data_IF_629381414170
#
_entry.id   IF_629381414170
#
_cell.length_a   1.000
_cell.length_b   1.000
_cell.length_c   1.000
_cell.angle_alpha   90.00
_cell.angle_beta   90.00
_cell.angle_gamma   90.00
#
_symmetry.space_group_name_H-M   'P 1'
#
loop_
_entity.id
_entity.type
_entity.pdbx_description
1 polymer ?
#
# COMPACT_ATOMS: atom_id res chain seq x y z
N UNK A 1 21.26 -7.01 -13.53
CA UNK A 1 19.88 -6.78 -14.36
C UNK A 1 19.42 -5.33 -14.01
N UNK A 2 19.50 -4.73 -15.42
CA UNK A 2 18.65 -2.85 -15.68
C UNK A 2 17.77 -3.15 -14.60
N UNK A 3 17.32 -2.59 -13.51
CA UNK A 3 15.95 -2.29 -12.86
C UNK A 3 15.14 -1.61 -13.20
N UNK A 4 14.09 -1.91 -14.26
CA UNK A 4 13.49 -1.25 -15.24
C UNK A 4 12.48 -0.16 -14.07
N UNK A 5 11.70 -0.67 -13.11
CA UNK A 5 11.05 0.18 -12.36
C UNK A 5 11.79 0.97 -12.08
N UNK A 6 12.70 0.81 -11.46
CA UNK A 6 13.72 2.53 -10.74
C UNK A 6 13.50 3.47 -11.70
N UNK A 7 13.39 3.41 -13.52
CA UNK A 7 13.46 4.21 -14.16
C UNK A 7 12.29 4.43 -14.55
N UNK A 8 11.13 3.36 -14.47
CA UNK A 8 9.99 4.23 -13.96
C UNK A 8 8.95 4.88 -13.47
N UNK A 9 9.62 4.71 -11.98
CA UNK A 9 9.45 5.41 -10.98
C UNK A 9 9.96 6.96 -11.01
N UNK A 10 11.09 6.94 -11.41
CA UNK A 10 11.81 8.64 -11.47
C UNK A 10 11.27 9.09 -12.80
N UNK A 11 11.43 8.22 -14.17
CA UNK A 11 10.55 9.19 -15.08
C UNK A 11 9.25 9.89 -14.34
N UNK A 12 8.15 8.95 -13.70
CA UNK A 12 6.88 9.16 -12.99
C UNK A 12 7.00 10.44 -12.06
N UNK A 13 7.88 9.78 -11.02
CA UNK A 13 8.07 11.65 -9.87
C UNK A 13 8.48 12.92 -11.26
N UNK A 14 9.08 12.48 -12.38
CA UNK A 14 9.72 13.39 -13.21
C UNK A 14 8.08 14.45 -14.34
N UNK A 15 7.27 13.47 -14.20
CA UNK A 15 6.41 13.91 -14.90
C UNK A 15 5.14 14.80 -13.84
N UNK A 16 5.52 14.18 -12.64
CA UNK A 16 4.53 14.90 -11.48
C UNK A 16 4.84 16.32 -11.17
N UNK A 17 6.80 16.50 -11.09
CA UNK A 17 7.16 17.72 -11.36
C UNK A 17 6.57 18.55 -12.31
N UNK A 18 7.07 18.00 -13.75
CA UNK A 18 6.25 18.95 -14.59
C UNK A 18 4.78 19.38 -14.86
N UNK A 19 3.94 18.72 -14.11
CA UNK A 19 2.43 18.72 -13.99
C UNK A 19 2.48 19.71 -12.79
N UNK A 20 3.63 19.44 -11.62
CA UNK A 20 3.57 20.46 -10.59
C UNK A 20 3.82 22.47 -10.98
N UNK A 21 5.05 22.37 -12.09
CA UNK A 21 5.19 23.26 -12.85
C UNK A 21 4.21 24.34 -13.62
N UNK A 22 3.37 23.18 -14.77
CA UNK A 22 2.28 23.65 -15.33
C UNK A 22 0.93 24.14 -14.23
N UNK A 23 0.77 23.39 -13.68
CA UNK A 23 -0.51 23.85 -13.07
C UNK A 23 -0.36 24.91 -11.79
N UNK A 24 0.82 24.78 -11.26
CA UNK A 24 0.79 25.83 -10.50
C UNK A 24 0.78 25.67 -9.07
N UNK A 25 1.32 26.01 -8.12
CA UNK A 25 0.80 25.89 -6.51
C UNK A 25 -0.20 25.76 -6.18
N UNK A 26 -1.49 26.68 -6.72
CA UNK A 26 -2.91 26.49 -6.24
C UNK A 26 -3.67 25.40 -6.85
N UNK A 27 -3.73 25.59 -7.70
CA UNK A 27 -4.12 23.54 -8.29
C UNK A 27 -3.05 22.53 -7.62
N UNK A 28 -2.37 22.47 -7.52
CA UNK A 28 -1.73 21.56 -7.07
C UNK A 28 -2.33 21.04 -5.30
N UNK A 29 -2.41 22.53 -4.78
CA UNK A 29 -2.66 22.64 -3.48
C UNK A 29 -3.88 21.73 -3.25
N UNK A 30 -4.88 22.29 -4.12
CA UNK A 30 -6.55 21.55 -4.09
C UNK A 30 -6.41 20.30 -4.56
N UNK A 31 -5.61 19.66 -5.60
CA UNK A 31 -5.34 18.46 -5.93
C UNK A 31 -4.76 17.52 -4.81
N UNK A 32 -4.10 17.92 -3.80
CA UNK A 32 -3.76 17.33 -2.56
C UNK A 32 -4.43 17.07 -2.08
N UNK A 33 -5.14 18.63 -1.65
CA UNK A 33 -6.44 18.40 -0.58
C UNK A 33 -7.54 17.46 -0.94
N UNK A 34 -7.58 17.49 -2.19
CA UNK A 34 -8.68 16.23 -2.82
C UNK A 34 -8.09 15.04 -2.79
N UNK A 35 -6.84 15.03 -3.01
CA UNK A 35 -5.88 13.12 -2.34
C UNK A 35 -6.10 12.54 -1.13
N UNK A 36 -5.69 14.20 -0.24
CA UNK A 36 -5.64 13.87 1.34
C UNK A 36 -7.45 13.33 1.77
N UNK A 37 -8.18 14.18 1.25
CA UNK A 37 -9.78 14.12 1.79
C UNK A 37 -10.03 12.72 0.88
N UNK A 38 -9.70 12.21 0.13
CA UNK A 38 -9.54 10.44 -0.63
C UNK A 38 -9.28 9.94 0.37
N UNK A 39 -8.14 9.91 0.84
CA UNK A 39 -7.07 9.21 1.53
C UNK A 39 -8.12 9.00 3.42
N UNK A 40 -8.78 10.31 3.53
CA UNK A 40 -8.93 9.96 5.02
C UNK A 40 -10.07 9.30 4.93
N UNK A 41 -10.78 9.65 3.70
CA UNK A 41 -12.82 8.53 3.57
C UNK A 41 -12.56 7.30 3.12
N UNK A 42 -10.83 6.97 2.87
CA UNK A 42 -10.94 5.57 2.49
C UNK A 42 -10.42 4.83 3.33
N UNK A 43 -9.98 5.47 4.51
CA UNK A 43 -9.45 4.60 6.23
C UNK A 43 -10.42 4.77 6.47
N UNK A 44 -11.72 5.57 6.87
CA UNK A 44 -13.42 5.28 7.17
C UNK A 44 -13.70 4.12 6.79
N UNK A 45 -13.77 4.11 5.50
CA UNK A 45 -14.76 3.74 4.46
C UNK A 45 -14.55 2.25 4.13
N UNK A 46 -12.90 1.99 4.00
CA UNK A 46 -12.20 0.60 3.56
C UNK A 46 -12.91 0.00 4.52
N UNK A 47 -11.97 -0.11 5.82
CA UNK A 47 -12.55 -1.31 6.84
C UNK A 47 -14.02 -2.20 6.79
N UNK A 48 -14.91 -1.43 6.60
CA UNK A 48 -16.13 -1.83 6.20
C UNK A 48 -16.52 -2.88 5.26
N UNK A 49 -15.42 -2.02 4.02
CA UNK A 49 -15.48 -2.99 2.91
C UNK A 49 -14.29 -4.07 2.46
N UNK A 50 -13.42 -4.20 3.60
CA UNK A 50 -12.93 -5.11 3.87
C UNK A 50 -13.55 -6.35 4.84
N UNK A 51 -14.03 -6.29 5.38
CA UNK A 51 -15.31 -6.89 6.37
C UNK A 51 -16.27 -7.23 5.28
N UNK A 52 -17.32 -6.74 4.27
CA UNK A 52 -17.67 -7.40 3.73
C UNK A 52 -17.10 -8.24 2.41
N UNK A 53 -16.10 -7.37 2.12
CA UNK A 53 -15.28 -8.90 1.37
C UNK A 53 -14.95 -10.52 1.87
N UNK A 54 -14.32 -9.91 3.43
CA UNK A 54 -14.15 -11.48 3.99
C UNK A 54 -15.68 -12.50 4.37
N UNK A 55 -16.63 -11.56 4.41
CA UNK A 55 -18.23 -12.32 4.90
C UNK A 55 -18.85 -12.24 4.06
N UNK A 56 -18.71 -11.73 2.96
CA UNK A 56 -20.27 -12.04 1.79
C UNK A 56 -19.29 -12.58 0.58
N UNK A 57 -18.29 -12.22 0.18
CA UNK A 57 -17.49 -13.04 -0.76
C UNK A 57 -16.44 -14.02 -0.65
N UNK A 58 -15.70 -14.83 -2.04
CA UNK A 58 -14.94 -15.42 -2.12
C UNK A 58 -13.68 -15.14 -1.90
N UNK A 59 -13.63 -14.00 -2.05
CA UNK A 59 -12.03 -13.15 -1.84
C UNK A 59 -11.37 -13.42 -1.46
N UNK A 60 -11.84 -13.76 0.21
CA UNK A 60 -10.85 -13.87 1.67
C UNK A 60 -10.49 -15.28 1.06
N UNK A 61 -10.90 -16.12 0.61
CA UNK A 61 -10.71 -17.40 0.33
C UNK A 61 -9.89 -17.75 -0.45
N UNK A 62 -9.90 -17.23 -1.44
CA UNK A 62 -8.79 -17.37 -2.81
C UNK A 62 -7.87 -16.80 -2.30
N UNK A 63 -7.76 -15.70 -1.36
CA UNK A 63 -6.51 -14.91 -1.28
C UNK A 63 -5.64 -15.99 -0.12
N UNK A 64 -6.63 -16.48 0.85
CA UNK A 64 -6.05 -17.20 2.19
C UNK A 64 -5.67 -18.37 1.52
N UNK A 65 -5.90 -19.00 0.57
CA UNK A 65 -5.16 -20.25 -0.47
C UNK A 65 -4.22 -20.17 -1.03
N UNK A 66 -4.15 -18.87 -1.48
CA UNK A 66 -3.05 -18.68 -2.52
C UNK A 66 -1.99 -18.29 -1.35
N UNK A 67 -2.26 -16.98 -0.80
CA UNK A 67 -1.39 -17.18 0.68
C UNK A 67 -0.64 -18.24 1.24
N UNK A 68 -1.34 -19.08 1.76
CA UNK A 68 -0.88 -20.79 2.38
C UNK A 68 -0.14 -20.97 1.65
N UNK A 69 -0.74 -21.55 0.50
CA UNK A 69 0.55 -22.47 -0.73
C UNK A 69 2.01 -21.69 -0.76
N UNK A 70 2.01 -19.78 -0.86
CA UNK A 70 3.54 -19.07 -1.27
C UNK A 70 4.37 -19.12 0.30
N UNK A 71 3.20 -19.22 1.60
CA UNK A 71 4.34 -19.14 2.53
C UNK A 71 4.37 -21.08 2.81
N UNK A 72 3.70 -21.61 2.62
CA UNK A 72 4.02 -23.29 2.47
C UNK A 72 5.60 -23.68 1.92
N UNK A 73 5.05 -23.46 1.04
CA UNK A 73 6.51 -23.00 -0.13
C UNK A 73 7.67 -22.57 0.24
N UNK A 74 7.19 -21.25 0.71
CA UNK A 74 8.57 -20.84 1.34
C UNK A 74 9.31 -21.24 2.71
N UNK A 75 8.62 -21.75 3.47
CA UNK A 75 8.76 -22.06 4.72
C UNK A 75 9.80 -23.65 4.37
N UNK A 76 9.09 -24.44 3.61
CA UNK A 76 9.72 -25.59 3.12
C UNK A 76 11.11 -25.59 2.45
N UNK A 77 11.16 -24.55 1.85
CA UNK A 77 12.96 -24.37 1.28
C UNK A 77 13.89 -23.75 2.64
N UNK A 78 13.24 -23.83 3.66
CA UNK A 78 14.11 -22.97 4.68
C UNK A 78 14.76 -24.45 6.09
N UNK A 79 15.51 -24.37 6.41
CA UNK A 79 16.11 -24.84 7.51
C UNK A 79 15.28 -25.55 8.79
N UNK A 80 15.02 -26.62 8.74
CA UNK A 80 13.88 -27.36 10.20
C UNK A 80 14.54 -26.79 11.56
N UNK A 81 15.89 -26.13 11.68
CA UNK A 81 16.13 -25.86 12.93
C UNK A 81 16.06 -24.37 13.54
N UNK A 82 15.90 -23.66 12.09
CA UNK A 82 15.97 -22.08 12.26
C UNK A 82 14.66 -21.83 13.41
N UNK A 83 15.10 -20.93 14.18
CA UNK A 83 13.64 -20.58 15.05
C UNK A 83 13.35 -19.97 14.31
N UNK A 84 11.43 -19.48 14.92
CA UNK A 84 10.42 -19.00 14.47
C UNK A 84 10.71 -17.65 13.87
N UNK A 85 11.40 -16.16 14.86
CA UNK A 85 11.94 -15.58 14.35
C UNK A 85 12.93 -15.26 13.37
N UNK A 86 13.80 -16.31 13.22
CA UNK A 86 14.67 -16.32 11.56
C UNK A 86 13.75 -16.92 10.61
N UNK A 87 12.72 -17.68 10.66
CA UNK A 87 12.13 -18.19 9.57
C UNK A 87 10.74 -16.82 8.95
N UNK A 88 10.43 -15.95 10.20
CA UNK A 88 9.94 -15.06 9.41
C UNK A 88 11.21 -13.70 8.50
N UNK A 89 12.00 -13.48 9.25
CA UNK A 89 12.86 -12.73 8.84
C UNK A 89 13.74 -12.74 7.67
N UNK A 90 13.73 -14.03 7.19
CA UNK A 90 13.73 -14.96 5.57
C UNK A 90 12.85 -15.17 4.55
N UNK A 91 11.76 -14.67 5.42
CA UNK A 91 10.80 -14.77 4.16
C UNK A 91 10.92 -13.73 3.07
N UNK A 92 10.43 -14.02 1.68
CA UNK A 92 10.16 -13.11 0.85
C UNK A 92 8.97 -12.05 0.94
N UNK A 93 9.01 -11.50 2.32
CA UNK A 93 8.12 -10.47 2.38
C UNK A 93 8.71 -9.05 2.58
N UNK A 94 7.80 -8.17 2.87
CA UNK A 94 8.21 -6.88 3.11
C UNK A 94 8.48 -6.55 4.55
N UNK A 95 9.95 -5.69 4.65
CA UNK A 95 10.31 -5.19 5.91
C UNK A 95 8.78 -5.32 7.00
N UNK A 96 8.45 -4.22 6.68
CA UNK A 96 7.23 -3.69 7.67
C UNK A 96 6.02 -4.86 7.92
N UNK A 97 6.10 -5.96 6.88
CA UNK A 97 4.99 -6.77 7.23
C UNK A 97 5.80 -8.21 8.29
N UNK A 98 7.24 -8.02 7.84
CA UNK A 98 8.29 -9.08 9.13
C UNK A 98 7.92 -8.63 10.39
N UNK A 99 8.37 -7.15 10.75
CA UNK A 99 8.46 -6.60 11.73
C UNK A 99 6.93 -6.64 12.16
N UNK A 100 6.09 -6.63 11.49
CA UNK A 100 4.64 -7.25 12.47
C UNK A 100 4.46 -8.27 12.82
N UNK A 101 4.85 -9.26 12.12
CA UNK A 101 4.51 -11.08 12.16
C UNK A 101 5.40 -11.25 13.49
N UNK A 102 6.95 -10.44 13.11
CA UNK A 102 7.48 -10.93 14.59
C UNK A 102 6.80 -10.20 16.05
N UNK A 103 6.34 -8.88 16.17
CA UNK A 103 5.92 -8.10 17.13
C UNK A 103 4.56 -8.93 17.49
N UNK A 104 3.89 -9.35 16.65
CA UNK A 104 2.71 -10.43 16.80
C UNK A 104 2.52 -11.88 17.23
N UNK A 105 3.51 -12.29 17.54
CA UNK A 105 3.77 -13.92 17.13
C UNK A 105 3.99 -14.10 18.75
N UNK A 106 2.77 -14.57 19.17
CA UNK A 106 2.36 -14.78 20.61
C UNK A 106 1.27 -16.06 21.11
N UNK A 107 0.92 -16.49 21.51
CA UNK A 107 0.15 -17.18 22.21
C UNK A 107 -1.67 -16.65 22.09
N UNK A 108 -1.64 -15.02 22.38
CA UNK A 108 -2.99 -14.40 22.37
C UNK A 108 -3.26 -14.15 20.89
N UNK A 109 -2.36 -13.94 19.80
CA UNK A 109 -2.70 -13.75 18.23
C UNK A 109 -2.52 -15.18 17.81
N UNK A 110 -2.31 -16.28 18.56
CA UNK A 110 -2.66 -17.88 17.81
C UNK A 110 -4.02 -18.18 18.34
N UNK A 111 -4.64 -17.80 19.64
CA UNK A 111 -5.56 -17.82 19.95
C UNK A 111 -7.14 -16.93 19.37
N UNK A 112 -6.07 -15.77 19.16
CA UNK A 112 -7.36 -15.21 18.14
C UNK A 112 -7.65 -15.26 17.26
N UNK A 113 -6.47 -15.89 16.00
CA UNK A 113 -6.51 -16.17 14.64
C UNK A 113 -7.19 -17.85 14.54
N UNK A 114 -7.11 -19.01 15.87
CA UNK A 114 -7.68 -20.31 15.73
C UNK A 114 -6.79 -20.79 15.11
N UNK A 115 -5.20 -20.77 14.83
CA UNK A 115 -4.13 -21.38 14.69
C UNK A 115 -3.17 -22.05 15.32
N UNK A 116 -2.45 -23.02 15.02
CA UNK A 116 -2.09 -23.87 16.08
C UNK A 116 -0.58 -23.76 15.36
N UNK A 117 -0.18 -23.18 14.47
CA UNK A 117 1.33 -23.57 13.22
C UNK A 117 1.55 -21.96 13.31
N UNK A 118 3.10 -21.73 13.25
CA UNK A 118 4.34 -20.59 12.32
C UNK A 118 3.50 -20.78 11.23
N UNK A 119 3.29 -21.18 9.97
CA UNK A 119 2.26 -21.47 8.60
C UNK A 119 1.12 -20.90 8.71
N UNK A 120 0.48 -21.28 9.50
CA UNK A 120 -1.35 -21.04 9.68
C UNK A 120 -0.99 -19.19 9.88
N UNK A 121 -0.30 -19.22 11.03
CA UNK A 121 -0.20 -17.74 11.97
C UNK A 121 0.12 -16.86 10.57
N UNK A 122 1.10 -16.93 9.85
CA UNK A 122 1.47 -15.93 8.77
C UNK A 122 0.83 -15.92 7.67
N UNK A 123 0.18 -16.96 7.30
CA UNK A 123 -0.56 -17.04 5.99
C UNK A 123 -1.85 -16.45 6.34
N UNK A 124 -2.65 -16.61 7.81
CA UNK A 124 -3.45 -15.83 7.87
C UNK A 124 -3.45 -14.07 8.31
N UNK A 125 -2.66 -14.38 8.76
CA UNK A 125 -1.81 -12.35 9.13
C UNK A 125 -1.48 -11.88 7.42
N UNK A 126 -1.01 -12.52 6.85
CA UNK A 126 -0.90 -12.44 5.37
C UNK A 126 -1.93 -11.78 4.84
N UNK A 127 -2.77 -12.94 5.04
CA UNK A 127 -4.13 -13.03 4.23
C UNK A 127 -4.86 -11.39 4.36
N UNK A 128 -5.00 -11.40 5.66
CA UNK A 128 -5.59 -10.14 6.22
C UNK A 128 -5.20 -8.59 5.74
N UNK A 129 -3.85 -8.84 5.69
CA UNK A 129 -3.41 -7.73 4.95
C UNK A 129 -3.77 -7.80 3.82
N UNK A 130 -3.41 -8.22 3.25
CA UNK A 130 -3.70 -8.24 1.38
C UNK A 130 -5.15 -8.14 1.26
N UNK A 131 -6.18 -8.90 1.79
CA UNK A 131 -7.82 -8.47 1.76
C UNK A 131 -8.04 -7.11 1.95
N UNK A 132 -7.48 -6.34 3.45
CA UNK A 132 -7.20 -4.87 3.25
C UNK A 132 -6.97 -4.04 2.56
N UNK A 133 -5.42 -3.99 1.95
CA UNK A 133 -5.25 -3.67 0.79
C UNK A 133 -5.76 -3.84 -0.49
N UNK A 134 -6.54 -4.64 -0.78
CA UNK A 134 -7.35 -4.70 -1.99
C UNK A 134 -8.54 -4.17 -1.37
N UNK A 135 -9.40 -3.77 -0.77
CA UNK A 135 -10.50 -3.48 -0.21
C UNK A 135 -9.79 -2.23 0.11
N UNK A 136 -8.96 -1.37 0.41
CA UNK A 136 -8.37 -0.30 0.48
C UNK A 136 -7.97 0.66 -0.56
N UNK A 137 -7.57 -0.32 -1.97
CA UNK A 137 -7.51 0.01 -3.23
C UNK A 137 -8.59 0.58 -4.14
N UNK A 138 -9.62 -0.75 -3.78
CA UNK A 138 -11.03 -0.76 -4.81
C UNK A 138 -11.88 0.88 -3.52
N UNK A 139 -11.90 0.88 -2.64
CA UNK A 139 -12.18 1.72 -1.78
C UNK A 139 -11.82 3.55 -2.53
N UNK A 140 -10.36 3.16 -2.51
CA UNK A 140 -9.86 4.64 -2.79
C UNK A 140 -10.16 5.05 -4.48
N UNK A 141 -9.88 4.08 -5.54
CA UNK A 141 -9.97 4.22 -6.64
C UNK A 141 -11.99 5.02 -6.88
N UNK A 142 -12.81 4.57 -6.03
CA UNK A 142 -14.12 4.53 -6.62
C UNK A 142 -14.35 6.23 -5.50
N UNK A 143 -13.83 6.56 -4.43
CA UNK A 143 -13.87 7.97 -3.85
C UNK A 143 -12.90 9.12 -4.55
N UNK A 144 -11.82 8.79 -5.21
CA UNK A 144 -10.97 9.28 -5.68
C UNK A 144 -11.75 10.16 -7.40
N UNK A 145 -12.23 8.43 -8.02
CA UNK A 145 -13.24 9.53 -8.78
C UNK A 145 -14.03 9.98 -8.79
N UNK A 146 -14.98 10.02 -7.59
CA UNK A 146 -16.20 10.54 -7.45
C UNK A 146 -15.72 11.80 -6.66
N UNK A 147 -14.45 12.40 -6.17
CA UNK A 147 -14.07 13.90 -5.86
C UNK A 147 -13.51 13.84 -6.82
N UNK A 148 -13.03 13.69 -7.84
CA UNK A 148 -12.30 14.37 -9.09
C UNK A 148 -13.47 14.70 -9.70
N UNK A 149 -14.38 14.21 -9.98
CA UNK A 149 -15.67 14.23 -10.89
C UNK A 149 -16.62 16.08 -10.47
N UNK A 150 -16.18 15.75 -8.92
CA UNK A 150 -16.98 16.93 -8.09
C UNK A 150 -16.52 18.02 -8.20
N UNK A 151 -15.06 18.07 -7.87
CA UNK A 151 -13.93 19.29 -8.40
C UNK A 151 -13.58 19.19 -10.01
N UNK A 152 -14.12 19.01 -10.81
CA UNK A 152 -14.22 19.17 -12.48
C UNK A 152 -15.26 19.85 -12.42
N UNK A 153 -16.42 19.72 -12.13
CA UNK A 153 -17.74 20.05 -11.72
C UNK A 153 -17.34 21.50 -11.54
N UNK A 154 -16.88 21.68 -10.72
CA UNK A 154 -16.39 23.41 -9.93
C UNK A 154 -15.91 24.04 -10.70
N UNK A 155 -14.67 23.36 -11.00
CA UNK A 155 -13.31 24.14 -11.87
C UNK A 155 -14.06 24.42 -13.17
N UNK A 156 -15.51 23.93 -13.65
CA UNK A 156 -16.40 24.54 -14.78
C UNK A 156 -16.23 25.87 -14.80
N UNK A 157 -16.77 26.40 -13.78
CA UNK A 157 -17.64 27.47 -12.83
C UNK A 157 -16.58 28.28 -12.02
N UNK A 158 -15.25 28.19 -12.14
CA UNK A 158 -14.10 28.94 -11.70
C UNK A 158 -13.15 29.19 -12.68
N UNK A 159 -12.46 29.79 -13.54
CA UNK A 159 -11.98 30.27 -14.05
C UNK A 159 -10.63 31.30 -13.35
N UNK A 160 -9.84 30.66 -12.64
CA UNK A 160 -8.73 31.41 -12.04
C UNK A 160 -7.29 31.52 -12.74
N UNK A 161 -7.04 32.94 -13.14
CA UNK A 161 -5.54 33.15 -13.62
C UNK A 161 -4.38 33.36 -12.45
N UNK A 162 -3.49 32.54 -12.43
CA UNK A 162 -2.24 32.90 -11.59
C UNK A 162 -1.25 32.16 -12.59
N UNK A 163 -0.53 33.21 -12.53
CA UNK A 163 1.28 33.08 -13.12
C UNK A 163 1.50 34.27 -13.08
N UNK A 164 2.80 33.31 -12.21
CA UNK A 164 3.62 34.09 -11.47
C UNK A 164 4.76 32.82 -11.61
N UNK A 165 6.03 33.47 -11.32
CA UNK A 165 7.54 32.20 -11.23
C UNK A 165 7.43 31.83 -10.13
N UNK A 166 7.27 32.06 -8.98
CA UNK A 166 7.11 31.71 -7.70
C UNK A 166 5.93 30.66 -6.93
N UNK A 167 4.81 31.02 -7.79
CA UNK A 167 3.29 29.44 -8.32
C UNK A 167 3.90 28.47 -9.05
N UNK A 168 4.72 29.03 -9.65
CA UNK A 168 5.27 27.52 -10.83
C UNK A 168 6.33 26.57 -9.61
N UNK A 169 7.26 27.32 -9.54
CA UNK A 169 8.13 26.59 -8.49
C UNK A 169 7.90 25.89 -7.67
N UNK A 170 6.99 26.79 -6.29
CA UNK A 170 6.14 25.89 -5.60
C UNK A 170 5.13 24.76 -6.30
N UNK A 171 4.63 24.80 -7.13
CA UNK A 171 3.75 24.05 -7.68
C UNK A 171 4.77 22.49 -8.37
N UNK A 172 6.11 22.36 -8.59
CA UNK A 172 6.78 21.57 -8.90
C UNK A 172 7.00 21.02 -7.68
N UNK A 173 7.09 21.79 -6.43
CA UNK A 173 7.50 21.20 -4.86
C UNK A 173 6.25 20.14 -4.88
N UNK A 174 5.24 20.68 -4.80
CA UNK A 174 3.88 19.79 -4.34
C UNK A 174 3.52 18.78 -5.40
N UNK A 175 4.03 19.36 -6.55
CA UNK A 175 4.01 18.12 -7.66
C UNK A 175 4.19 16.60 -7.29
N UNK A 176 5.93 16.95 -6.83
CA UNK A 176 6.59 16.08 -6.45
C UNK A 176 6.13 15.33 -5.28
N UNK A 177 5.28 15.98 -4.37
CA UNK A 177 5.18 15.27 -2.84
C UNK A 177 3.61 14.99 -3.61
N UNK A 178 2.88 15.12 -3.64
CA UNK A 178 1.59 14.63 -4.46
C UNK A 178 2.11 12.92 -5.66
N UNK A 179 3.48 13.34 -5.91
CA UNK A 179 3.93 11.86 -6.83
C UNK A 179 4.50 10.97 -5.67
N UNK A 180 5.05 11.13 -4.62
CA UNK A 180 5.59 10.54 -3.69
C UNK A 180 4.07 9.54 -2.60
N UNK A 181 2.91 10.78 -2.32
CA UNK A 181 1.77 9.83 -2.16
C UNK A 181 1.49 9.14 -3.24
N UNK A 182 1.08 9.19 -4.17
CA UNK A 182 0.88 8.29 -5.09
C UNK A 182 0.97 7.43 -5.38
N UNK A 183 2.95 7.39 -5.19
CA UNK A 183 3.59 5.91 -5.48
C UNK A 183 3.45 5.14 -3.73
N UNK A 184 3.19 6.21 -2.78
CA UNK A 184 3.01 4.64 -1.33
C UNK A 184 1.59 4.20 -1.80
N UNK A 185 0.76 4.54 -2.52
CA UNK A 185 -0.60 4.20 -2.93
C UNK A 185 -0.36 2.72 -3.75
N UNK A 186 0.47 2.98 -4.97
CA UNK A 186 0.97 2.29 -5.64
C UNK A 186 1.71 0.90 -5.30
N UNK A 187 2.35 1.05 -4.11
CA UNK A 187 2.96 0.00 -3.03
C UNK A 187 2.46 -1.05 -2.25
N UNK A 188 1.02 -0.06 -2.21
CA UNK A 188 -0.26 -1.09 -1.28
C UNK A 188 -0.65 -2.10 -1.97
N UNK A 189 -0.89 -1.48 -3.46
CA UNK A 189 -1.28 -2.44 -4.90
C UNK A 189 -0.61 -3.38 -4.91
N UNK A 190 1.08 -3.29 -4.68
CA UNK A 190 1.97 -4.44 -4.68
C UNK A 190 2.14 -5.17 -3.97
N UNK A 191 1.62 -4.75 -2.38
CA UNK A 191 1.30 -5.82 -1.40
C UNK A 191 0.44 -6.57 -1.73
N UNK A 192 -0.74 -5.68 -1.74
CA UNK A 192 -1.79 -6.54 -2.35
C UNK A 192 -1.81 -7.52 -3.61
N UNK A 193 -0.99 -7.37 -4.11
CA UNK A 193 -0.23 -8.45 -5.18
C UNK A 193 0.68 -9.90 -4.69
N UNK A 194 1.03 -9.45 -3.50
CA UNK A 194 2.23 -9.96 -2.72
C UNK A 194 2.20 -12.09 -3.07
N UNK A 195 0.94 -12.45 -2.91
CA UNK A 195 0.91 -13.63 -3.14
C UNK A 195 0.71 -14.11 -4.27
N UNK A 196 0.72 -13.23 -5.45
CA UNK A 196 0.66 -13.65 -6.80
C UNK A 196 2.59 -13.64 -7.72
N UNK A 197 3.04 -14.12 -9.02
CA UNK A 197 3.98 -14.33 -9.35
C UNK A 197 4.57 -12.93 -9.64
N UNK A 198 3.10 -12.14 -9.86
CA UNK A 198 3.25 -10.37 -10.56
C UNK A 198 4.13 -9.71 -9.20
N UNK A 199 3.03 -9.78 -8.08
CA UNK A 199 3.98 -8.89 -6.79
C UNK A 199 4.73 -9.13 -6.02
N UNK A 200 5.46 -10.83 -6.15
CA UNK A 200 6.70 -11.12 -5.99
C UNK A 200 7.86 -10.76 -6.63
N UNK A 201 7.25 -10.59 -8.35
CA UNK A 201 8.56 -10.04 -8.89
C UNK A 201 8.47 -8.56 -9.26
N UNK A 202 7.69 -7.46 -8.49
CA UNK A 202 7.37 -5.92 -8.19
C UNK A 202 8.38 -6.27 -6.78
N UNK A 203 8.39 -6.62 -6.02
CA UNK A 203 8.79 -7.14 -4.21
C UNK A 203 10.83 -7.01 -4.94
N UNK A 204 10.62 -8.00 -5.34
CA UNK A 204 11.89 -8.27 -5.70
C UNK A 204 13.17 -7.47 -6.75
N UNK A 205 12.23 -6.53 -7.17
CA UNK A 205 12.63 -5.17 -8.44
C UNK A 205 12.91 -4.20 -6.90
N UNK A 206 11.56 -3.89 -5.91
CA UNK A 206 11.92 -3.16 -5.35
C UNK A 206 12.81 -3.03 -4.35
N UNK A 207 13.22 -4.58 -3.35
CA UNK A 207 14.17 -4.47 -3.05
C UNK A 207 16.03 -4.73 -3.42
N UNK A 208 16.13 -4.62 -4.94
CA UNK A 208 17.10 -4.81 -5.46
C UNK A 208 17.69 -3.06 -5.80
N UNK A 209 16.95 -2.14 -5.27
CA UNK A 209 17.08 -0.53 -5.45
C UNK A 209 16.68 0.32 -4.01
N UNK A 210 18.05 0.36 -3.79
CA UNK A 210 18.20 1.12 -2.10
C UNK A 210 17.06 1.89 -1.94
N UNK A 211 16.68 3.12 -3.63
CA UNK A 211 15.90 3.85 -3.64
C UNK A 211 14.41 3.25 -3.83
N UNK A 212 13.78 2.25 -4.10
CA UNK A 212 12.84 1.88 -4.21
C UNK A 212 12.47 1.36 -3.00
N UNK A 213 13.35 0.48 -2.27
CA UNK A 213 13.14 -0.06 -0.56
C UNK A 213 13.34 1.07 0.05
N UNK A 214 13.94 2.39 0.25
CA UNK A 214 13.53 3.42 0.55
C UNK A 214 11.93 4.27 0.76
N UNK A 215 11.49 4.09 -0.51
CA UNK A 215 9.72 4.32 -0.61
C UNK A 215 9.28 3.52 -0.14
N UNK A 216 9.50 2.29 -0.17
CA UNK A 216 8.82 1.07 0.06
C UNK A 216 8.18 1.36 2.22
N UNK A 217 9.28 0.92 2.47
CA UNK A 217 9.70 1.34 3.46
C UNK A 217 9.23 1.98 4.69
N UNK A 218 9.60 3.02 4.49
CA UNK A 218 8.98 4.49 4.82
C UNK A 218 7.56 4.94 4.22
N UNK A 219 6.95 3.86 3.62
CA UNK A 219 5.25 3.83 2.96
C UNK A 219 4.85 4.13 4.58
N UNK A 220 4.17 5.34 4.86
CA UNK A 220 3.08 6.28 6.35
C UNK A 220 1.97 5.47 5.71
N UNK A 221 1.56 5.09 4.46
CA UNK A 221 -0.30 4.64 4.04
C UNK A 221 0.05 3.26 4.93
N UNK A 222 1.08 2.52 4.26
CA UNK A 222 1.41 1.03 4.83
C UNK A 222 1.22 0.98 6.72
N UNK A 223 2.05 2.07 6.75
CA UNK A 223 2.35 2.08 8.23
C UNK A 223 0.63 2.23 8.95
N UNK A 224 -0.04 3.31 8.62
CA UNK A 224 -0.83 3.17 8.88
C UNK A 224 -1.91 2.42 8.26
N UNK A 225 -2.64 1.44 7.75
CA UNK A 225 -3.21 0.33 7.34
C UNK A 225 -2.84 -0.68 8.36
N UNK A 226 -1.84 -0.91 8.90
CA UNK A 226 -1.18 -2.03 9.51
C UNK A 226 -1.74 -1.57 10.95
N UNK A 227 -1.35 -0.52 11.51
CA UNK A 227 -2.06 0.58 13.49
C UNK A 227 -3.77 0.27 13.03
N UNK A 228 -4.23 0.39 11.99
CA UNK A 228 -5.64 0.41 12.02
C UNK A 228 -5.97 -1.44 12.27
N UNK A 229 -5.19 -2.28 11.86
CA UNK A 229 -5.55 -3.47 11.84
C UNK A 229 -5.54 -3.74 13.06
N UNK A 230 -4.84 -3.09 13.93
CA UNK A 230 -4.20 -3.05 15.63
C UNK A 230 -5.80 -2.84 16.60
N UNK A 231 -6.17 -1.36 16.09
CA UNK A 231 -6.99 -0.56 16.73
C UNK A 231 -8.67 -1.60 16.50
N UNK A 232 -8.39 -2.06 15.05
CA UNK A 232 -10.04 -3.06 15.02
C UNK A 232 -10.30 -4.38 15.14
N UNK A 233 -8.74 -5.34 15.34
CA UNK A 233 -8.86 -6.53 16.13
C UNK A 233 -8.48 -6.92 17.69
N UNK A 234 -8.59 -4.80 18.28
CA UNK A 234 -8.69 -5.06 19.61
C UNK A 234 -7.31 -5.20 20.14
N UNK A 235 -5.98 -5.72 19.46
CA UNK A 235 -4.51 -6.16 19.88
C UNK A 235 -3.81 -5.13 20.29
#
# INVERSE_FOLDING_TARGET
MDNWLLWVVLAFLAVMVIIGLKNGFVKMVFSIVSLIATIILTIIIGPHVATYLKENTSVYETVQQKTCLFIENALIKMEDEAGESKKIEDLPLPDVIKEKLLENNNEETYELFGVESLGEYISEYVSNVVVKAIAFCGTFIVIFIAIKLVVYLLDLISKLPLLNGVNKTLGAALGFVEGMIILWLLCLVVTAGAGSEWGQNMLAMINESEFLSFIYNNNYLMRFATDVLKLVLMI
#
